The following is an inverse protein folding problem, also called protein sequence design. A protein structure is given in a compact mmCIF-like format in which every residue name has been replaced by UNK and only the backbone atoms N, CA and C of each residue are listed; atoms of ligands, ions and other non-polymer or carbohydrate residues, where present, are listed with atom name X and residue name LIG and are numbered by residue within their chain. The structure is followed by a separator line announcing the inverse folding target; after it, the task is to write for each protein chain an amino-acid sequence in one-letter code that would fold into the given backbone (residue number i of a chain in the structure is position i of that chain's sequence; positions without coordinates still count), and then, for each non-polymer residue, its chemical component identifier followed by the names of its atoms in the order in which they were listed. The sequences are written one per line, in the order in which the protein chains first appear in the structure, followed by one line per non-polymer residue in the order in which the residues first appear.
data_IF_525528522709
#
_entry.id   IF_525528522709
#
_cell.length_a   1.000
_cell.length_b   1.000
_cell.length_c   1.000
_cell.angle_alpha   90.00
_cell.angle_beta   90.00
_cell.angle_gamma   90.00
#
_symmetry.space_group_name_H-M   'P 1'
#
loop_
_entity.id
_entity.type
_entity.pdbx_description
1 polymer ?
#
# COMPACT_ATOMS: atom_id res chain seq x y z
N UNK A 1 -7.80 9.86 -3.46
CA UNK A 1 -7.07 10.33 -5.04
C UNK A 1 -7.21 11.77 -5.30
N UNK A 2 -7.75 12.61 -4.80
CA UNK A 2 -7.82 14.24 -4.93
C UNK A 2 -7.20 14.87 -4.60
N UNK A 3 -6.78 14.22 -2.98
CA UNK A 3 -5.73 15.48 -2.20
C UNK A 3 -4.44 14.68 -2.88
N UNK A 4 -4.23 13.73 -3.60
CA UNK A 4 -3.19 13.33 -3.80
C UNK A 4 -2.61 13.87 -5.22
N UNK A 5 -3.44 14.21 -6.34
CA UNK A 5 -3.73 14.98 -7.04
C UNK A 5 -3.16 16.53 -6.90
N UNK A 6 -3.74 16.83 -5.92
CA UNK A 6 -3.68 18.14 -5.52
C UNK A 6 -2.72 18.98 -4.75
N UNK A 7 -1.71 18.05 -4.41
CA UNK A 7 -0.27 17.90 -3.59
C UNK A 7 0.45 18.18 -4.98
N UNK A 8 0.36 17.46 -6.34
CA UNK A 8 1.38 18.10 -7.29
C UNK A 8 1.02 18.45 -8.43
N UNK A 9 1.75 19.82 -8.56
CA UNK A 9 1.09 20.34 -10.04
C UNK A 9 1.20 20.49 -11.21
N UNK A 10 1.61 19.12 -11.24
CA UNK A 10 1.37 18.39 -12.43
C UNK A 10 1.86 16.68 -12.13
N UNK A 11 0.33 16.30 -11.89
CA UNK A 11 0.72 14.39 -11.79
C UNK A 11 0.81 13.75 -12.81
N UNK A 12 2.06 13.36 -13.36
CA UNK A 12 2.38 13.22 -15.01
C UNK A 12 1.56 11.18 -14.50
N UNK A 13 1.82 10.64 -13.42
CA UNK A 13 0.55 9.59 -13.59
C UNK A 13 -1.35 9.54 -13.47
N UNK A 14 -1.42 10.68 -13.60
CA UNK A 14 -2.67 10.86 -14.00
C UNK A 14 -3.30 10.63 -15.36
N UNK A 15 -3.51 9.84 -15.21
CA UNK A 15 -4.31 9.41 -16.60
C UNK A 15 -5.58 8.74 -16.76
N UNK A 16 -6.47 9.00 -17.73
CA UNK A 16 -8.09 8.01 -17.95
C UNK A 16 -7.31 6.57 -18.49
N UNK A 17 -8.05 5.89 -17.24
CA UNK A 17 -7.61 4.38 -17.49
C UNK A 17 -9.04 3.47 -18.04
N UNK A 18 -9.11 3.52 -19.33
CA UNK A 18 -10.69 3.11 -19.10
C UNK A 18 -10.78 1.23 -19.22
N UNK A 19 -9.72 0.41 -18.68
CA UNK A 19 -10.09 -1.17 -18.71
C UNK A 19 -10.04 -0.95 -17.15
N UNK A 20 -9.28 -0.48 -16.33
CA UNK A 20 -9.13 -0.67 -14.93
C UNK A 20 -8.57 0.60 -14.61
N UNK A 21 -9.82 1.46 -13.75
CA UNK A 21 -9.36 2.84 -13.61
C UNK A 21 -8.53 2.75 -11.94
N UNK A 22 -7.66 4.35 -12.10
CA UNK A 22 -6.89 4.04 -10.73
C UNK A 22 -7.75 3.84 -9.53
N UNK A 23 -9.09 4.17 -8.87
CA UNK A 23 -9.50 3.70 -8.01
C UNK A 23 -9.91 1.94 -7.33
N UNK A 24 -10.03 2.34 -8.60
CA UNK A 24 -10.52 0.24 -9.00
C UNK A 24 -9.60 -0.37 -9.12
N UNK A 25 -8.18 -0.03 -9.13
CA UNK A 25 -6.87 -0.47 -9.26
C UNK A 25 -6.44 -0.40 -7.87
N UNK A 26 -6.66 0.83 -7.14
CA UNK A 26 -6.55 0.66 -5.55
C UNK A 26 -7.04 0.21 -4.47
N UNK A 27 -8.47 0.13 -4.84
CA UNK A 27 -9.32 -1.26 -4.22
C UNK A 27 -9.16 -2.45 -4.42
N UNK A 28 -8.42 -2.90 -5.44
CA UNK A 28 -8.68 -4.14 -5.77
C UNK A 28 -6.97 -4.43 -4.99
N UNK A 29 -6.25 -3.92 -5.38
CA UNK A 29 -4.77 -4.26 -4.59
C UNK A 29 -5.10 -4.16 -2.98
N UNK A 30 -5.85 -3.34 -2.73
CA UNK A 30 -6.02 -3.49 -1.05
C UNK A 30 -6.81 -4.79 -0.74
N UNK A 31 -7.58 -4.93 -1.58
CA UNK A 31 -8.82 -5.87 -1.20
C UNK A 31 -7.80 -7.63 -1.09
N UNK A 32 -6.65 -7.24 -2.53
CA UNK A 32 -5.91 -8.79 -2.43
C UNK A 32 -5.43 -8.98 -0.77
N UNK A 33 -4.64 -7.69 -0.58
CA UNK A 33 -3.50 -8.10 0.73
C UNK A 33 -4.17 -8.09 1.47
N UNK A 34 -5.99 -7.99 2.05
CA UNK A 34 -6.18 -8.53 3.06
C UNK A 34 -7.52 -9.70 3.00
N UNK A 35 -7.41 -10.25 1.93
CA UNK A 35 -8.09 -11.18 1.75
C UNK A 35 -7.74 -12.74 1.64
N UNK A 36 -7.96 -13.19 2.27
CA UNK A 36 -7.55 -15.06 2.17
C UNK A 36 -7.91 -15.87 1.08
N UNK A 37 -7.29 -15.93 0.26
CA UNK A 37 -6.64 -16.39 -1.33
C UNK A 37 -5.60 -16.99 -1.86
N UNK A 38 -5.61 -18.21 -2.12
CA UNK A 38 -4.67 -18.97 -2.44
C UNK A 38 -3.68 -18.71 -3.86
N UNK A 39 -4.20 -17.61 -4.94
CA UNK A 39 -4.28 -17.44 -6.01
C UNK A 39 -4.35 -16.20 -6.75
N UNK A 40 -3.59 -15.92 -7.57
CA UNK A 40 -4.31 -14.71 -8.38
C UNK A 40 -6.07 -14.90 -9.29
N UNK A 41 -5.80 -16.14 -9.69
CA UNK A 41 -7.35 -16.65 -9.70
C UNK A 41 -8.23 -16.86 -8.68
N UNK A 42 -8.02 -17.34 -7.76
CA UNK A 42 -8.97 -17.25 -6.19
C UNK A 42 -9.05 -15.77 -6.17
N UNK A 43 -8.54 -15.14 -6.15
CA UNK A 43 -8.64 -13.47 -5.92
C UNK A 43 -9.54 -13.11 -6.39
N UNK A 44 -9.52 -13.03 -8.02
CA UNK A 44 -10.32 -12.16 -9.23
C UNK A 44 -11.28 -13.01 -8.97
N UNK A 45 -11.74 -14.37 -8.51
CA UNK A 45 -13.39 -14.88 -8.07
C UNK A 45 -13.48 -14.37 -7.07
N UNK A 46 -13.43 -14.12 -6.25
CA UNK A 46 -13.96 -14.10 -4.96
C UNK A 46 -14.14 -12.41 -5.60
N UNK A 47 -12.98 -11.89 -5.59
CA UNK A 47 -13.60 -10.30 -6.05
C UNK A 47 -14.71 -10.52 -6.72
N UNK A 48 -15.29 -11.34 -7.71
CA UNK A 48 -16.21 -11.23 -8.79
C UNK A 48 -17.43 -11.52 -7.66
N UNK A 49 -17.48 -12.59 -6.74
CA UNK A 49 -18.46 -13.58 -6.31
C UNK A 49 -18.66 -12.62 -5.21
N UNK A 50 -18.05 -11.81 -4.52
CA UNK A 50 -18.18 -11.43 -2.97
C UNK A 50 -18.50 -9.64 -3.16
N UNK A 51 -17.76 -9.23 -4.49
CA UNK A 51 -17.30 -7.53 -4.27
C UNK A 51 -18.25 -7.31 -5.68
N UNK A 52 -18.67 -8.08 -6.63
CA UNK A 52 -19.24 -7.44 -7.84
C UNK A 52 -18.16 -6.40 -8.72
N UNK A 53 -16.58 -7.35 -8.55
CA UNK A 53 -15.63 -6.88 -9.31
C UNK A 53 -15.08 -7.50 -10.07
N UNK A 54 -16.04 -7.46 -11.44
CA UNK A 54 -15.15 -8.33 -12.57
C UNK A 54 -14.15 -7.35 -13.41
N UNK A 55 -12.99 -7.99 -13.32
CA UNK A 55 -11.62 -7.60 -13.39
C UNK A 55 -10.93 -8.98 -14.21
N UNK A 56 -10.93 -8.64 -15.56
CA UNK A 56 -10.26 -9.98 -16.04
C UNK A 56 -8.62 -10.31 -15.66
N UNK A 57 -8.49 -11.39 -15.80
CA UNK A 57 -7.09 -11.78 -15.33
C UNK A 57 -6.23 -10.89 -15.63
N UNK A 58 -5.89 -10.82 -17.38
CA UNK A 58 -4.75 -9.77 -18.42
C UNK A 58 -4.60 -8.41 -17.53
N UNK A 59 -5.79 -8.07 -17.48
CA UNK A 59 -6.39 -6.72 -17.19
C UNK A 59 -5.31 -6.54 -15.98
N UNK A 60 -5.80 -6.99 -14.70
CA UNK A 60 -5.71 -6.73 -13.25
C UNK A 60 -3.95 -7.19 -13.11
N UNK A 61 -3.80 -8.27 -13.93
CA UNK A 61 -2.08 -8.66 -13.63
C UNK A 61 -0.72 -7.88 -14.76
N UNK A 62 -1.92 -7.14 -15.80
CA UNK A 62 -0.16 -6.56 -16.48
C UNK A 62 -0.51 -5.14 -15.59
N UNK A 63 -1.44 -4.95 -14.88
CA UNK A 63 -1.58 -3.07 -14.46
C UNK A 63 -0.79 -2.93 -12.89
N UNK A 64 -0.46 -4.43 -12.49
CA UNK A 64 0.68 -4.30 -11.12
C UNK A 64 2.03 -3.98 -11.37
N UNK A 65 1.79 -4.05 -13.32
CA UNK A 65 3.91 -3.97 -13.60
C UNK A 65 3.69 -2.51 -14.34
N UNK A 66 2.58 -1.66 -13.52
CA UNK A 66 2.32 -0.15 -14.60
C UNK A 66 3.70 0.80 -13.37
N UNK A 67 4.42 1.10 -14.00
CA UNK A 67 5.64 2.34 -13.10
C UNK A 67 4.67 3.47 -13.23
N UNK A 68 3.39 3.92 -13.57
CA UNK A 68 2.89 5.22 -13.21
C UNK A 68 2.01 5.00 -12.21
N UNK A 69 1.36 3.94 -12.18
CA UNK A 69 0.93 3.02 -10.63
C UNK A 69 1.28 3.17 -9.67
N UNK A 70 2.45 2.91 -9.64
CA UNK A 70 3.55 2.62 -8.70
C UNK A 70 3.65 4.27 -8.13
N UNK A 71 3.99 5.00 -8.89
CA UNK A 71 4.00 6.45 -8.37
C UNK A 71 3.06 7.17 -8.12
N UNK A 72 2.17 6.49 -8.53
CA UNK A 72 0.52 7.22 -8.08
C UNK A 72 0.06 6.30 -6.45
N UNK A 73 0.83 5.16 -6.36
CA UNK A 73 0.30 4.48 -5.21
C UNK A 73 1.53 5.41 -3.82
N UNK A 74 2.98 5.86 -4.38
CA UNK A 74 3.58 6.34 -3.20
C UNK A 74 2.96 7.93 -3.16
N UNK A 75 2.17 8.33 -3.89
CA UNK A 75 1.78 9.68 -4.22
C UNK A 75 0.62 9.69 -3.13
N UNK A 76 -0.11 8.49 -3.59
CA UNK A 76 -1.90 8.72 -2.44
C UNK A 76 -0.94 7.90 -1.31
N UNK A 77 -0.32 7.05 -0.66
CA UNK A 77 0.51 6.71 0.51
C UNK A 77 0.75 7.81 1.37
N UNK A 78 1.61 8.73 0.70
CA UNK A 78 2.13 9.62 1.52
C UNK A 78 1.03 10.98 1.66
N UNK A 79 0.17 11.11 1.46
CA UNK A 79 -1.25 11.74 1.46
C UNK A 79 -2.27 11.21 2.45
N UNK A 80 -2.13 10.01 2.21
CA UNK A 80 -3.14 8.99 3.05
C UNK A 80 -2.26 9.14 4.88
N UNK A 81 -1.33 9.10 5.14
CA UNK A 81 -0.38 9.53 6.09
C UNK A 81 -0.82 11.20 6.85
N UNK A 82 -1.04 11.89 6.01
CA UNK A 82 -1.73 13.20 6.64
C UNK A 82 -3.18 13.43 6.84
N UNK A 83 -3.65 12.71 6.19
CA UNK A 83 -5.34 12.55 6.04
C UNK A 83 -5.56 12.10 7.80
N UNK A 84 -5.19 10.41 7.97
CA UNK A 84 -4.46 10.06 9.24
C UNK A 84 -4.79 10.30 10.18
N UNK A 85 -2.99 11.13 10.24
CA UNK A 85 -2.54 11.77 11.45
C UNK A 85 -3.35 12.81 11.90
N UNK A 86 -4.02 13.61 11.02
CA UNK A 86 -5.53 15.17 11.38
C UNK A 86 -6.08 14.64 11.52
N UNK A 87 -6.49 13.28 11.27
CA UNK A 87 -7.95 12.94 11.40
C UNK A 87 -7.79 12.29 13.16
N UNK A 88 -6.50 11.40 13.25
CA UNK A 88 -6.27 10.80 14.53
C UNK A 88 -6.19 12.04 15.70
N UNK A 89 -5.42 12.80 15.44
CA UNK A 89 -4.87 14.06 16.40
C UNK A 89 -6.16 14.92 16.42
N UNK A 90 -7.10 15.10 15.81
CA UNK A 90 -8.46 15.87 15.99
C UNK A 90 -9.29 15.32 16.76
N UNK A 91 -9.70 13.63 16.83
CA UNK A 91 -10.13 12.87 18.14
C UNK A 91 -9.26 12.96 19.45
N UNK A 92 -8.16 13.36 19.56
CA UNK A 92 -7.65 13.37 20.55
C UNK A 92 -6.91 11.94 20.64
N UNK A 93 -6.83 11.23 19.88
CA UNK A 93 -6.38 9.88 20.19
C UNK A 93 -4.37 10.27 19.51
N UNK A 94 -3.67 9.65 20.56
CA UNK A 94 -2.27 9.34 20.80
C UNK A 94 -2.11 7.95 21.60
N UNK A 95 -2.07 6.67 20.61
CA UNK A 95 -1.49 5.83 21.28
C UNK A 95 -0.53 5.73 21.93
N UNK A 96 0.97 6.67 21.65
CA UNK A 96 1.82 6.41 22.08
C UNK A 96 2.41 7.30 23.44
N UNK A 97 0.80 7.86 23.70
CA UNK A 97 0.61 8.96 25.01
C UNK A 97 1.07 8.09 26.28
N UNK A 98 0.94 7.27 26.58
CA UNK A 98 1.54 6.18 27.77
C UNK A 98 2.86 6.29 28.12
N UNK A 99 3.84 6.39 26.88
CA UNK A 99 5.43 6.36 26.95
C UNK A 99 5.96 7.90 26.00
N UNK A 100 6.25 8.46 27.57
CA UNK A 100 6.85 9.87 27.44
C UNK A 100 8.57 9.34 26.75
N UNK A 101 8.97 8.29 27.00
CA UNK A 101 10.26 7.92 26.52
C UNK A 101 10.53 8.13 25.37
N UNK A 102 9.08 7.78 24.52
CA UNK A 102 9.27 7.40 22.94
C UNK A 102 9.02 9.12 22.64
N UNK A 103 9.11 10.14 23.32
CA UNK A 103 8.70 11.54 22.40
C UNK A 103 9.81 12.39 21.61
N UNK A 104 11.33 11.35 21.95
CA UNK A 104 12.34 11.94 21.19
C UNK A 104 12.67 10.99 19.98
N UNK A 105 12.23 9.88 20.08
CA UNK A 105 12.14 8.82 19.06
C UNK A 105 11.48 8.84 17.66
N UNK A 106 11.64 8.70 16.13
CA UNK A 106 10.66 8.44 15.36
C UNK A 106 10.52 7.06 15.60
N UNK A 107 8.80 6.70 15.90
CA UNK A 107 8.45 5.12 15.91
C UNK A 107 7.92 4.79 14.59
N UNK A 108 8.22 3.91 14.28
CA UNK A 108 8.20 3.33 12.79
C UNK A 108 7.34 1.87 13.51
N UNK A 109 6.38 1.32 12.61
CA UNK A 109 5.71 0.47 12.98
C UNK A 109 6.22 -0.55 11.19
N UNK A 110 7.59 -1.47 11.37
CA UNK A 110 7.65 -2.35 10.72
C UNK A 110 7.23 -3.72 10.33
N UNK A 111 7.14 -4.35 9.34
CA UNK A 111 5.89 -5.93 9.35
C UNK A 111 7.68 -6.10 8.83
N UNK A 112 8.75 -7.10 9.87
CA UNK A 112 9.93 -7.53 10.01
C UNK A 112 10.67 -7.92 8.53
N UNK A 113 9.85 -8.04 7.50
CA UNK A 113 9.82 -8.15 5.89
C UNK A 113 11.48 -7.13 5.51
N UNK A 114 11.82 -6.42 6.83
CA UNK A 114 12.48 -4.77 6.04
C UNK A 114 13.67 -5.02 7.11
N UNK A 115 14.03 -5.86 7.89
CA UNK A 115 15.13 -5.71 9.06
C UNK A 115 16.29 -6.81 7.96
N UNK A 116 17.43 -5.91 7.21
CA UNK A 116 18.18 -7.10 6.55
C UNK A 116 19.01 -7.61 7.86
N UNK A 117 19.77 -8.90 7.41
CA UNK A 117 20.15 -10.03 8.23
C UNK A 117 20.94 -8.95 8.91
N UNK A 118 21.17 -9.11 10.86
CA UNK A 118 21.94 -8.27 11.45
C UNK A 118 23.54 -8.41 10.98
N UNK A 119 24.23 -7.47 10.80
CA UNK A 119 25.92 -7.12 10.41
C UNK A 119 26.49 -7.87 10.89
N UNK A 120 26.45 -8.97 11.93
CA UNK A 120 27.24 -9.64 12.79
C UNK A 120 26.82 -11.28 12.36
N UNK A 121 25.76 -11.52 12.07
CA UNK A 121 25.60 -12.93 11.76
C UNK A 121 26.11 -13.71 10.98
N UNK A 122 26.28 -14.85 11.24
CA UNK A 122 27.58 -15.75 10.14
C UNK A 122 27.25 -15.94 9.04
N UNK A 123 27.58 -16.05 7.81
CA UNK A 123 27.20 -16.83 6.23
C UNK A 123 27.18 -18.08 6.95
N UNK A 124 25.79 -18.56 6.07
CA UNK A 124 25.86 -20.03 5.90
C UNK A 124 26.97 -20.88 4.69
N UNK A 125 27.03 -21.94 4.00
CA UNK A 125 27.51 -22.38 3.78
C UNK A 125 27.46 -21.85 2.04
N UNK A 126 25.82 -21.44 2.15
CA UNK A 126 25.41 -20.93 0.92
C UNK A 126 26.09 -19.01 0.00
N UNK A 127 26.16 -18.84 1.35
CA UNK A 127 26.69 -17.47 1.52
C UNK A 127 25.24 -16.14 1.74
N UNK A 128 24.36 -16.92 2.31
CA UNK A 128 23.11 -16.38 2.73
C UNK A 128 23.35 -16.36 4.28
N UNK A 129 22.94 -15.70 4.86
CA UNK A 129 22.31 -15.83 6.62
C UNK A 129 21.26 -16.42 6.77
#
# INVERSE_FOLDING_TARGET
MDNAVSAERYPLWKRACPGLNDIGFIRLGMLRCISLVDSGRHFLQAAEEVHEEQCPLSTYFKSLKSPRRVRMLEAVEQQSYDIYSETLSSHGIDYLKSFPELNDYTVLAADGHFIDHACHTEKGRNGKV
#
